data_IF_836697470006
#
_entry.id   IF_836697470006
#
_cell.length_a   1.000
_cell.length_b   1.000
_cell.length_c   1.000
_cell.angle_alpha   90.00
_cell.angle_beta   90.00
_cell.angle_gamma   90.00
#
_symmetry.space_group_name_H-M   'P 1'
#
loop_
_entity.id
_entity.type
_entity.pdbx_description
1 polymer ?
#
# COMPACT_ATOMS: atom_id res chain seq x y z
N UNK A 1 2.37 9.79 3.78
CA UNK A 1 3.57 10.58 4.73
C UNK A 1 2.46 12.11 3.83
N UNK A 2 2.08 13.02 4.77
CA UNK A 2 0.74 14.29 4.32
C UNK A 2 1.73 15.66 4.56
N UNK A 3 3.42 14.86 3.83
CA UNK A 3 3.92 16.64 4.39
C UNK A 3 5.10 16.56 2.48
N UNK A 4 5.12 17.80 2.26
CA UNK A 4 6.01 18.27 1.19
C UNK A 4 7.21 17.95 1.64
N UNK A 5 7.75 18.04 3.09
CA UNK A 5 9.48 17.60 3.77
C UNK A 5 9.78 16.26 3.56
N UNK A 6 9.09 15.48 3.11
CA UNK A 6 9.15 13.91 3.09
C UNK A 6 9.87 13.90 1.95
N UNK A 7 9.54 14.50 0.85
CA UNK A 7 10.72 14.34 -0.30
C UNK A 7 11.93 14.73 0.28
N UNK A 8 12.21 15.34 0.76
CA UNK A 8 13.76 15.81 0.82
C UNK A 8 14.53 14.85 1.84
N UNK A 9 13.63 14.66 2.81
CA UNK A 9 14.15 13.60 3.65
C UNK A 9 14.24 12.60 2.79
N UNK A 10 13.41 11.99 2.16
CA UNK A 10 13.74 10.94 1.32
C UNK A 10 14.82 10.71 0.10
N UNK A 11 14.69 12.03 -0.17
CA UNK A 11 16.60 11.96 -1.12
C UNK A 11 17.36 11.66 -0.28
N UNK A 12 17.28 12.54 0.90
CA UNK A 12 18.46 12.40 1.69
C UNK A 12 18.98 10.91 1.75
N UNK A 13 18.06 10.51 2.36
CA UNK A 13 18.15 9.07 2.61
C UNK A 13 18.02 8.06 1.51
N UNK A 14 17.82 8.18 0.67
CA UNK A 14 18.54 7.34 -0.75
C UNK A 14 17.10 6.66 -0.99
N UNK A 15 15.59 7.28 -0.66
CA UNK A 15 14.60 6.37 -1.52
C UNK A 15 14.80 6.75 -3.30
N UNK A 16 14.03 6.14 -3.59
CA UNK A 16 13.30 6.19 -4.91
C UNK A 16 12.20 7.03 -5.08
N UNK A 17 11.11 6.79 -4.20
CA UNK A 17 10.08 6.91 -3.60
C UNK A 17 9.24 7.34 -2.83
N UNK A 18 7.75 7.78 -2.72
CA UNK A 18 7.66 7.59 -1.26
C UNK A 18 6.10 7.73 -1.84
N UNK A 19 4.95 6.84 -0.61
CA UNK A 19 3.58 6.91 -0.74
C UNK A 19 3.21 8.21 -0.02
N UNK A 20 2.31 8.45 -0.93
CA UNK A 20 1.39 9.92 -0.10
C UNK A 20 0.47 9.33 0.48
N UNK A 21 -0.47 9.60 1.27
CA UNK A 21 -1.62 9.72 2.03
C UNK A 21 -2.45 10.88 1.48
N UNK A 22 -3.87 10.26 1.12
CA UNK A 22 -4.75 10.60 0.25
C UNK A 22 -5.28 11.83 1.29
N UNK A 23 -5.78 11.83 2.84
CA UNK A 23 -6.10 12.29 3.89
C UNK A 23 -5.06 13.02 4.56
N UNK A 24 -5.42 14.26 5.59
CA UNK A 24 -4.80 14.78 6.34
C UNK A 24 -5.19 14.06 8.01
N UNK A 25 -4.20 14.88 8.94
CA UNK A 25 -4.66 13.86 9.75
C UNK A 25 -6.01 15.09 10.53
N UNK A 26 -6.70 15.13 9.96
CA UNK A 26 -8.15 16.42 10.32
C UNK A 26 -8.74 15.31 9.54
N UNK A 27 -9.17 14.54 8.33
CA UNK A 27 -9.79 13.61 7.93
C UNK A 27 -10.32 14.49 6.84
N UNK A 28 -9.19 15.21 6.08
CA UNK A 28 -9.56 16.13 4.67
C UNK A 28 -8.84 15.82 3.99
N UNK A 29 -9.80 15.36 2.87
CA UNK A 29 -9.04 15.06 1.12
C UNK A 29 -8.22 16.19 1.04
N UNK A 30 -7.08 16.65 1.32
CA UNK A 30 -6.28 17.45 0.79
C UNK A 30 -5.89 16.98 -0.54
N UNK A 31 -5.57 16.20 -0.97
CA UNK A 31 -5.13 15.83 -2.20
C UNK A 31 -5.79 15.98 -3.50
N UNK A 32 -7.23 16.35 -2.96
CA UNK A 32 -8.45 16.71 -4.49
C UNK A 32 -7.97 18.13 -4.68
N UNK A 33 -7.18 19.57 -4.18
CA UNK A 33 -6.61 20.71 -4.54
C UNK A 33 -6.05 20.17 -5.43
N UNK A 34 -6.16 20.25 -7.00
CA UNK A 34 -4.93 20.98 -8.01
C UNK A 34 -4.14 21.54 -7.40
N UNK A 35 -3.95 22.36 -6.79
CA UNK A 35 -2.36 23.46 -5.99
C UNK A 35 -1.70 22.63 -5.23
N UNK A 36 -2.57 21.81 -4.32
CA UNK A 36 -1.91 20.74 -4.10
C UNK A 36 -1.09 19.68 -4.67
N UNK A 37 -1.94 18.66 -5.65
CA UNK A 37 -1.27 18.05 -6.52
C UNK A 37 0.29 18.51 -7.28
N UNK A 38 -0.09 19.75 -7.44
CA UNK A 38 1.00 20.81 -8.23
C UNK A 38 2.91 20.40 -7.22
N UNK A 39 1.86 21.10 -5.70
CA UNK A 39 3.40 21.35 -5.27
C UNK A 39 4.02 19.75 -4.83
N UNK A 40 3.23 18.72 -5.25
CA UNK A 40 3.60 17.48 -5.09
C UNK A 40 4.33 16.80 -6.06
N UNK A 41 3.98 17.26 -7.21
CA UNK A 41 4.35 16.74 -8.58
C UNK A 41 6.04 17.67 -8.59
N UNK A 42 5.84 19.19 -8.25
CA UNK A 42 7.27 20.29 -8.26
C UNK A 42 8.37 19.59 -7.15
N UNK A 43 7.77 18.57 -5.85
CA UNK A 43 8.60 18.20 -5.01
C UNK A 43 9.44 17.12 -5.42
N UNK A 44 8.38 16.12 -6.46
CA UNK A 44 9.14 15.24 -6.79
C UNK A 44 10.30 15.38 -7.80
N UNK A 45 9.63 16.38 -8.84
CA UNK A 45 10.15 16.78 -10.05
C UNK A 45 11.86 17.45 -9.01
N UNK A 46 11.90 18.03 -8.54
CA UNK A 46 13.23 18.97 -7.51
C UNK A 46 13.71 18.04 -6.97
N UNK A 47 13.14 17.00 -6.22
CA UNK A 47 14.05 15.51 -4.99
C UNK A 47 14.70 14.87 -6.34
N UNK A 48 13.98 14.00 -7.77
CA UNK A 48 13.83 12.98 -8.38
C UNK A 48 13.04 11.68 -7.24
N UNK A 49 12.64 12.17 -6.49
CA UNK A 49 11.92 11.05 -5.74
C UNK A 49 10.14 11.04 -6.04
N UNK A 50 9.93 9.55 -6.60
CA UNK A 50 8.73 9.85 -7.22
C UNK A 50 7.75 9.74 -5.90
N UNK A 51 6.62 10.13 -6.66
CA UNK A 51 5.51 9.51 -5.80
C UNK A 51 5.53 8.18 -5.95
N UNK A 52 5.10 7.02 -5.07
CA UNK A 52 5.07 5.62 -5.51
C UNK A 52 3.72 4.99 -5.76
N UNK A 53 3.08 5.52 -4.61
CA UNK A 53 1.84 5.31 -4.13
C UNK A 53 0.86 6.09 -3.64
N UNK A 54 0.00 5.89 -3.31
CA UNK A 54 -1.36 6.51 -2.69
C UNK A 54 -2.21 5.88 -1.58
N UNK A 55 -2.07 6.12 -0.42
CA UNK A 55 -3.05 5.42 0.89
C UNK A 55 -3.61 6.26 1.01
N UNK A 56 -4.97 5.51 1.12
CA UNK A 56 -6.25 5.75 2.06
C UNK A 56 -6.33 4.47 3.76
N UNK A 57 -5.00 4.86 4.47
CA UNK A 57 -4.58 4.38 6.18
C UNK A 57 -6.30 5.11 7.03
N UNK A 58 -6.54 5.93 6.17
CA UNK A 58 -7.84 6.57 7.41
C UNK A 58 -8.75 5.25 7.29
N UNK A 59 -9.00 4.20 6.47
CA UNK A 59 -9.99 3.32 6.18
C UNK A 59 -9.99 2.85 7.60
N UNK A 60 -8.82 2.85 7.95
CA UNK A 60 -8.99 1.63 9.29
C UNK A 60 -9.42 2.57 10.48
N UNK A 61 -9.78 3.80 10.52
CA UNK A 61 -11.13 4.50 11.41
C UNK A 61 -12.21 4.63 10.94
N UNK A 62 -12.22 5.03 9.89
CA UNK A 62 -13.07 5.34 8.67
C UNK A 62 -13.79 4.46 8.14
N UNK A 63 -13.91 3.22 8.16
CA UNK A 63 -14.21 2.18 7.41
C UNK A 63 -14.81 2.29 6.27
N UNK A 64 -14.37 2.01 4.80
CA UNK A 64 -14.93 1.87 3.56
C UNK A 64 -16.64 0.75 3.63
N UNK A 65 -16.23 -0.23 4.47
CA UNK A 65 -17.63 -1.10 4.90
C UNK A 65 -18.84 -0.33 5.48
N UNK A 66 -18.70 0.80 5.94
CA UNK A 66 -20.00 1.08 6.28
C UNK A 66 -20.30 2.69 6.58
N UNK A 67 -18.83 3.25 6.63
CA UNK A 67 -19.15 5.08 6.42
C UNK A 67 -19.58 5.38 4.56
N UNK A 68 -20.81 5.60 4.55
CA UNK A 68 -21.27 6.10 3.20
C UNK A 68 -19.91 7.05 2.79
N UNK A 69 -19.35 8.04 3.72
CA UNK A 69 -19.07 9.29 2.53
C UNK A 69 -17.61 8.40 2.38
N UNK A 70 -16.50 7.68 2.43
CA UNK A 70 -15.57 6.78 2.05
C UNK A 70 -15.93 6.25 0.87
N UNK A 71 -17.19 5.96 0.48
CA UNK A 71 -16.98 5.81 -0.75
C UNK A 71 -16.68 7.13 -2.20
N UNK A 72 -16.72 8.50 -1.44
CA UNK A 72 -16.31 9.15 -2.38
C UNK A 72 -14.89 9.52 -2.12
N UNK A 73 -14.43 8.94 -1.22
CA UNK A 73 -12.92 9.24 -0.75
C UNK A 73 -12.37 8.31 -2.16
N UNK A 74 -12.75 6.94 -2.17
CA UNK A 74 -12.18 6.17 -2.82
C UNK A 74 -12.68 6.74 -4.45
N UNK A 75 -13.39 7.10 -4.90
CA UNK A 75 -13.48 7.74 -5.91
C UNK A 75 -12.72 8.95 -6.31
N UNK A 76 -12.47 9.43 -5.51
CA UNK A 76 -11.73 10.68 -5.83
C UNK A 76 -10.10 10.14 -5.90
N UNK A 77 -9.54 9.18 -5.03
CA UNK A 77 -8.58 8.42 -5.08
C UNK A 77 -8.49 8.48 -6.64
N UNK A 78 -9.12 7.87 -6.50
CA UNK A 78 -8.67 7.64 -8.64
C UNK A 78 -8.19 8.69 -9.37
N UNK A 79 -8.75 9.83 -9.20
CA UNK A 79 -8.44 11.17 -9.87
C UNK A 79 -7.26 11.48 -9.56
N UNK A 80 -6.97 11.59 -8.08
CA UNK A 80 -5.91 11.81 -7.38
C UNK A 80 -4.91 11.27 -8.02
N UNK A 81 -4.63 10.15 -7.75
CA UNK A 81 -4.02 9.04 -8.26
C UNK A 81 -3.32 9.30 -9.82
N UNK A 82 -4.31 8.89 -10.73
CA UNK A 82 -4.18 9.72 -12.23
C UNK A 82 -3.77 10.94 -12.07
N UNK A 83 -3.76 11.87 -11.90
CA UNK A 83 -3.57 13.28 -11.63
C UNK A 83 -1.88 13.45 -11.40
N UNK A 84 -1.65 12.76 -10.22
CA UNK A 84 0.00 12.14 -9.72
C UNK A 84 1.15 11.05 -10.57
N UNK A 85 -0.04 10.78 -11.25
CA UNK A 85 0.98 9.69 -12.40
C UNK A 85 1.22 8.07 -11.25
N UNK A 86 0.63 8.12 -10.24
CA UNK A 86 0.39 6.94 -9.50
C UNK A 86 -0.06 6.18 -10.00
N UNK A 87 0.43 4.63 -9.74
CA UNK A 87 -0.83 2.90 -10.69
C UNK A 87 -0.81 2.46 -9.25
N UNK A 88 -1.07 2.53 -8.03
CA UNK A 88 -1.61 1.70 -7.31
C UNK A 88 -1.88 2.77 -5.67
N UNK A 89 -2.98 2.34 -5.73
CA UNK A 89 -3.91 3.17 -4.11
C UNK A 89 -4.02 1.94 -3.44
N UNK A 90 -3.12 1.82 -2.13
CA UNK A 90 -3.86 1.29 -0.72
C UNK A 90 -4.76 1.43 -0.54
N UNK A 91 -6.19 0.19 -0.26
CA UNK A 91 -7.01 0.47 0.54
C UNK A 91 -6.90 -0.16 1.72
N UNK A 92 -7.00 0.15 2.99
CA UNK A 92 -6.27 -0.57 4.29
C UNK A 92 -7.93 -0.92 4.97
N UNK A 93 -7.14 -2.34 5.23
CA UNK A 93 -8.60 -2.95 5.59
C UNK A 93 -8.14 -3.56 7.02
N UNK A 94 -7.71 -2.85 8.09
CA UNK A 94 -7.22 -3.40 9.71
C UNK A 94 -8.45 -2.65 10.80
N UNK A 95 -8.27 -2.75 11.43
CA UNK A 95 -8.80 -1.77 13.04
C UNK A 95 -10.66 -1.96 12.53
N UNK A 96 -11.09 -0.86 12.63
CA UNK A 96 -12.93 -0.96 12.49
C UNK A 96 -12.83 -1.60 10.74
N UNK A 97 -11.92 -1.15 10.33
CA UNK A 97 -12.25 -1.88 8.60
C UNK A 97 -11.99 -3.35 8.46
N UNK A 98 -11.69 -4.04 9.60
CA UNK A 98 -11.15 -5.19 9.23
C UNK A 98 -12.03 -6.11 8.62
N UNK A 99 -12.13 -7.01 7.29
CA UNK A 99 -12.70 -8.02 7.06
C UNK A 99 -12.98 -9.06 7.95
N UNK A 100 -11.56 -9.78 8.12
CA UNK A 100 -11.68 -10.94 8.74
C UNK A 100 -13.23 -11.56 9.35
N UNK A 101 -13.35 -11.88 9.31
CA UNK A 101 -14.48 -12.98 9.83
C UNK A 101 -16.15 -12.22 9.67
N UNK A 102 -15.58 -11.42 8.99
CA UNK A 102 -17.15 -10.16 8.44
C UNK A 102 -17.49 -10.38 7.16
N UNK A 103 -18.30 -11.77 6.55
CA UNK A 103 -18.67 -11.73 5.33
C UNK A 103 -19.80 -10.85 4.96
N UNK A 104 -20.65 -10.12 5.93
CA UNK A 104 -21.47 -8.77 5.79
C UNK A 104 -20.97 -7.61 5.04
N UNK A 105 -19.37 -6.92 5.88
CA UNK A 105 -18.66 -5.88 6.05
C UNK A 105 -18.08 -6.41 4.32
N UNK A 106 -17.47 -7.36 4.03
CA UNK A 106 -17.16 -7.62 3.00
C UNK A 106 -17.74 -7.96 1.85
N UNK A 107 -19.09 -8.16 2.00
CA UNK A 107 -20.38 -8.14 0.51
C UNK A 107 -20.11 -6.15 0.09
N UNK A 108 -20.59 -5.73 1.41
CA UNK A 108 -20.37 -4.21 1.14
C UNK A 108 -19.37 -3.56 0.65
N UNK A 109 -17.62 -4.36 0.89
CA UNK A 109 -17.01 -3.64 0.27
C UNK A 109 -16.82 -4.02 -1.01
N UNK A 110 -17.24 -5.43 -1.27
CA UNK A 110 -17.37 -5.86 -3.02
C UNK A 110 -18.25 -5.16 -3.56
N UNK A 111 -19.71 -4.61 -3.19
CA UNK A 111 -20.42 -3.74 -4.09
C UNK A 111 -19.59 -2.11 -4.51
N UNK A 112 -19.48 -1.82 -3.35
CA UNK A 112 -18.35 -0.38 -3.80
C UNK A 112 -16.99 -0.51 -4.58
N UNK A 113 -16.64 -1.77 -4.05
CA UNK A 113 -15.52 -1.63 -5.62
C UNK A 113 -16.04 -1.69 -6.76
N UNK A 114 -17.16 -2.46 -6.99
CA UNK A 114 -17.87 -3.06 -8.22
C UNK A 114 -18.09 -1.47 -8.85
N UNK A 115 -18.63 -0.74 -7.92
CA UNK A 115 -19.04 0.64 -8.30
C UNK A 115 -17.49 1.59 -8.75
N UNK A 116 -17.01 1.49 -8.21
CA UNK A 116 -15.45 2.57 -8.06
C UNK A 116 -14.33 1.73 -9.46
N UNK A 117 -14.25 0.16 -9.45
CA UNK A 117 -13.50 -0.20 -10.45
C UNK A 117 -13.63 0.25 -12.30
N UNK A 118 -14.72 0.49 -12.85
CA UNK A 118 -15.12 0.57 -14.10
C UNK A 118 -13.74 2.22 -14.08
N UNK A 119 -13.89 3.18 -13.25
CA UNK A 119 -12.83 4.45 -13.15
C UNK A 119 -11.99 4.26 -13.21
N UNK A 120 -11.75 3.33 -12.28
CA UNK A 120 -10.06 2.68 -12.10
C UNK A 120 -9.42 2.01 -13.42
N UNK A 121 -9.88 1.03 -13.97
CA UNK A 121 -9.67 0.60 -15.30
C UNK A 121 -9.43 1.89 -16.15
N UNK A 122 -10.21 2.74 -16.76
CA UNK A 122 -10.23 3.68 -17.53
C UNK A 122 -9.26 4.60 -17.21
N UNK A 123 -9.20 4.67 -15.73
CA UNK A 123 -7.80 5.63 -15.29
C UNK A 123 -6.34 4.98 -15.19
N UNK A 124 -6.21 3.76 -15.66
CA UNK A 124 -5.29 2.83 -15.31
C UNK A 124 -4.81 2.66 -13.80
N UNK A 125 -5.52 2.90 -13.00
CA UNK A 125 -5.16 2.80 -11.89
C UNK A 125 -5.51 1.54 -11.12
N UNK A 126 -4.85 0.65 -10.35
CA UNK A 126 -5.13 -0.55 -9.02
C UNK A 126 -5.65 0.26 -7.71
N UNK A 127 -6.60 -0.59 -7.41
CA UNK A 127 -7.40 -0.16 -6.47
C UNK A 127 -6.33 -1.50 -4.97
N UNK A 128 -5.66 -1.61 -4.48
CA UNK A 128 -4.68 -2.63 -3.86
C UNK A 128 -5.20 -2.77 -2.12
N UNK A 129 -5.94 -4.20 -2.24
CA UNK A 129 -6.48 -4.73 -0.72
C UNK A 129 -5.73 -4.94 0.32
N UNK A 130 -4.87 -4.17 1.45
CA UNK A 130 -4.20 -4.29 2.14
C UNK A 130 -5.06 -4.83 3.43
N UNK A 131 -5.22 -6.48 3.96
CA UNK A 131 -5.66 -6.66 5.02
C UNK A 131 -4.98 -7.98 5.72
N UNK A 132 -5.78 -8.37 6.77
CA UNK A 132 -5.32 -9.27 7.59
C UNK A 132 -5.65 -11.01 6.76
N UNK A 133 -6.49 -11.14 5.62
CA UNK A 133 -7.02 -11.77 4.90
C UNK A 133 -5.39 -12.76 4.31
N UNK A 134 -6.05 -14.59 4.11
CA UNK A 134 -5.32 -14.83 3.56
C UNK A 134 -5.28 -14.71 2.15
N UNK A 135 -4.40 -14.88 0.83
CA UNK A 135 -4.53 -15.44 -0.56
C UNK A 135 -5.76 -15.75 -1.04
N UNK A 136 -6.44 -16.87 -0.26
CA UNK A 136 -7.47 -17.08 -1.08
C UNK A 136 -8.66 -16.41 -0.30
N UNK A 137 -8.60 -15.67 0.73
CA UNK A 137 -10.38 -14.93 1.07
C UNK A 137 -9.87 -13.81 -0.14
N UNK A 138 -8.38 -12.91 -0.17
CA UNK A 138 -8.37 -11.77 -1.09
C UNK A 138 -8.72 -12.19 -2.41
N UNK A 139 -8.54 -13.81 -3.14
CA UNK A 139 -8.95 -13.96 -4.05
C UNK A 139 -10.70 -14.17 -4.22
N UNK A 140 -11.17 -14.73 -3.23
CA UNK A 140 -12.57 -14.51 -3.26
C UNK A 140 -13.40 -13.48 -3.52
N UNK A 141 -12.84 -12.01 -2.80
CA UNK A 141 -12.77 -10.62 -3.11
C UNK A 141 -12.67 -10.17 -4.27
N UNK A 142 -11.80 -10.51 -5.42
CA UNK A 142 -11.50 -10.08 -6.37
C UNK A 142 -12.18 -10.68 -7.23
N UNK A 143 -12.65 -11.81 -7.17
CA UNK A 143 -13.37 -12.56 -8.29
C UNK A 143 -14.48 -12.47 -8.28
N UNK A 144 -15.31 -12.00 -7.01
CA UNK A 144 -16.34 -11.30 -6.56
C UNK A 144 -16.78 -9.79 -7.16
N UNK A 145 -15.47 -9.45 -7.49
CA UNK A 145 -15.65 -7.83 -8.27
C UNK A 145 -15.77 -8.15 -9.13
N UNK A 146 -14.68 -8.61 -10.36
CA UNK A 146 -14.58 -9.59 -11.46
C UNK A 146 -13.89 -8.11 -12.58
N UNK A 147 -13.06 -7.75 -11.68
CA UNK A 147 -12.27 -6.25 -12.26
C UNK A 147 -11.27 -6.47 -12.08
N UNK A 148 -10.42 -6.54 -13.18
CA UNK A 148 -8.50 -6.57 -13.29
C UNK A 148 -8.00 -5.08 -12.62
N UNK A 149 -8.42 -4.44 -12.14
CA UNK A 149 -8.37 -2.86 -11.45
C UNK A 149 -8.65 -3.26 -10.09
N UNK A 150 -8.70 -4.17 -9.01
CA UNK A 150 -8.74 -4.54 -7.85
C UNK A 150 -7.67 -5.83 -7.93
N UNK A 151 -6.65 -5.50 -6.79
CA UNK A 151 -5.70 -6.36 -6.13
C UNK A 151 -5.44 -6.40 -5.08
N UNK A 152 -4.38 -7.19 -4.68
CA UNK A 152 -3.91 -7.17 -3.18
C UNK A 152 -2.52 -6.26 -3.23
N UNK A 153 -2.84 -5.68 -2.35
CA UNK A 153 -1.23 -4.61 -1.97
C UNK A 153 -0.86 -5.61 -0.77
N UNK A 154 0.16 -6.58 -0.99
CA UNK A 154 0.77 -7.65 0.11
C UNK A 154 1.67 -7.11 1.20
N UNK A 155 1.10 -7.71 2.29
CA UNK A 155 2.11 -7.38 2.98
C UNK A 155 2.90 -8.19 3.87
N UNK A 156 4.31 -8.17 3.67
CA UNK A 156 4.62 -9.52 4.30
C UNK A 156 4.79 -10.13 5.87
N UNK A 157 4.99 -8.70 6.37
CA UNK A 157 5.07 -9.31 7.74
C UNK A 157 3.38 -9.70 8.25
N UNK A 158 2.41 -8.72 7.69
CA UNK A 158 1.18 -9.26 8.51
C UNK A 158 0.40 -10.31 8.64
N UNK A 159 1.01 -10.76 6.89
CA UNK A 159 0.63 -12.13 6.53
C UNK A 159 1.35 -13.37 7.34
N UNK A 160 2.43 -12.81 7.69
CA UNK A 160 3.58 -13.87 8.52
C UNK A 160 2.94 -13.79 10.08
N UNK A 161 2.33 -12.38 10.24
CA UNK A 161 1.81 -12.42 12.22
C UNK A 161 0.43 -13.49 11.74
N UNK A 162 -0.23 -13.86 10.93
CA UNK A 162 -1.79 -14.01 10.88
C UNK A 162 -0.97 -16.15 10.48
N UNK A 163 0.35 -16.29 10.53
CA UNK A 163 0.66 -17.68 10.46
C UNK A 163 0.37 -18.18 9.05
N UNK A 164 0.26 -17.22 8.07
CA UNK A 164 0.19 -18.01 6.70
C UNK A 164 1.70 -17.97 6.40
N UNK A 165 1.58 -19.42 5.26
CA UNK A 165 2.67 -19.39 4.32
C UNK A 165 3.22 -18.05 3.53
N UNK A 166 3.64 -17.42 3.85
CA UNK A 166 4.15 -16.10 2.93
C UNK A 166 4.59 -16.19 1.48
N UNK A 167 5.30 -17.51 1.29
CA UNK A 167 5.97 -17.72 0.01
C UNK A 167 4.91 -18.54 -0.68
N UNK A 168 4.35 -19.01 0.01
CA UNK A 168 3.16 -19.98 -1.09
C UNK A 168 1.70 -19.13 -1.47
N UNK A 169 1.59 -18.05 -0.11
CA UNK A 169 0.40 -17.07 -0.81
C UNK A 169 0.89 -16.34 -2.15
N UNK A 170 2.24 -15.79 -2.12
CA UNK A 170 2.80 -14.97 -3.17
C UNK A 170 2.79 -15.46 -4.61
N UNK A 171 2.82 -17.04 -4.42
CA UNK A 171 2.87 -18.02 -5.17
C UNK A 171 1.28 -18.62 -6.19
N UNK A 172 0.85 -18.33 -4.88
CA UNK A 172 -0.86 -18.57 -5.41
C UNK A 172 -1.50 -17.20 -6.02
N UNK A 173 -0.99 -15.80 -5.25
CA UNK A 173 -1.37 -14.63 -6.31
C UNK A 173 -0.87 -14.45 -7.47
N UNK A 174 0.80 -14.34 -7.46
CA UNK A 174 1.23 -14.36 -8.19
C UNK A 174 1.31 -12.93 -8.71
N UNK A 175 2.35 -11.98 -9.56
CA UNK A 175 2.60 -10.91 -10.43
C UNK A 175 1.27 -10.31 -10.74
N UNK A 176 0.33 -11.47 -10.73
CA UNK A 176 -0.63 -10.89 -11.45
C UNK A 176 -1.81 -9.97 -10.56
N UNK A 177 -1.60 -10.48 -9.81
CA UNK A 177 -2.79 -10.62 -8.24
C UNK A 177 -2.07 -9.47 -7.31
N UNK A 178 -1.15 -9.49 -7.39
CA UNK A 178 0.17 -8.31 -6.35
C UNK A 178 0.34 -6.79 -6.93
N UNK A 179 -0.08 -5.95 -6.75
CA UNK A 179 0.00 -4.44 -7.31
C UNK A 179 1.12 -3.94 -6.79
N UNK A 180 1.22 -4.19 -5.30
CA UNK A 180 2.31 -3.33 -4.44
C UNK A 180 2.77 -3.89 -3.45
N UNK A 181 4.19 -4.40 -2.96
CA UNK A 181 4.73 -5.21 -1.56
C UNK A 181 5.05 -4.42 -0.52
N UNK A 182 4.51 -4.24 0.77
CA UNK A 182 4.67 -4.03 1.71
C UNK A 182 6.32 -4.74 2.34
N UNK A 183 7.33 -4.78 2.47
CA UNK A 183 8.58 -4.83 3.44
C UNK A 183 8.47 -3.97 4.74
N UNK A 184 8.10 -5.14 5.23
CA UNK A 184 8.15 -4.74 7.11
C UNK A 184 8.21 -5.76 7.77
N UNK A 185 8.83 -5.36 9.43
CA UNK A 185 9.44 -6.43 10.41
C UNK A 185 8.80 -6.12 11.53
N UNK A 186 7.60 -6.53 12.35
CA UNK A 186 7.09 -6.53 12.98
C UNK A 186 8.12 -5.79 14.03
N UNK A 187 8.09 -4.61 14.58
CA UNK A 187 9.14 -4.06 15.86
C UNK A 187 10.39 -4.08 15.22
N UNK A 188 10.97 -4.83 14.17
CA UNK A 188 12.63 -4.60 14.14
C UNK A 188 12.94 -4.48 12.64
N UNK A 189 13.82 -3.86 12.48
CA UNK A 189 14.61 -3.12 11.39
C UNK A 189 14.58 -4.90 10.40
N UNK A 190 14.58 -4.27 9.35
CA UNK A 190 14.42 -5.35 7.52
C UNK A 190 15.80 -6.15 8.33
N UNK A 191 15.51 -7.58 7.84
CA UNK A 191 16.25 -8.86 8.17
C UNK A 191 16.51 -9.06 9.89
N UNK A 192 16.28 -8.09 10.25
CA UNK A 192 16.42 -8.44 12.13
C UNK A 192 15.15 -8.95 12.48
N UNK A 193 14.14 -9.09 12.12
CA UNK A 193 12.82 -10.09 12.34
C UNK A 193 12.53 -11.49 12.48
N UNK A 194 11.57 -12.02 12.19
CA UNK A 194 11.28 -13.14 12.14
C UNK A 194 11.24 -13.57 10.08
N UNK A 195 10.62 -12.57 9.29
CA UNK A 195 10.42 -12.92 7.89
C UNK A 195 11.73 -13.09 7.55
N UNK A 196 11.47 -14.48 6.69
CA UNK A 196 12.47 -14.63 5.63
C UNK A 196 12.76 -13.64 4.76
N UNK A 197 13.38 -12.59 4.81
CA UNK A 197 13.57 -11.74 3.65
C UNK A 197 14.27 -12.01 2.46
N UNK A 198 15.31 -12.69 2.49
CA UNK A 198 15.98 -13.29 1.14
C UNK A 198 14.72 -14.40 0.68
N UNK A 199 14.44 -15.38 1.48
CA UNK A 199 13.37 -15.87 0.61
C UNK A 199 11.64 -15.44 0.24
N UNK A 200 11.49 -14.10 0.69
CA UNK A 200 10.80 -13.33 0.25
C UNK A 200 11.15 -12.51 -1.25
N UNK A 201 12.53 -12.27 -1.47
CA UNK A 201 13.54 -12.12 -2.81
C UNK A 201 13.07 -13.02 -3.58
N UNK A 202 13.72 -13.88 -3.26
CA UNK A 202 13.90 -15.26 -4.16
C UNK A 202 11.89 -15.78 -4.91
N UNK A 203 11.27 -15.48 -3.75
CA UNK A 203 9.62 -15.74 -4.33
C UNK A 203 9.55 -14.69 -5.08
N UNK A 204 9.60 -13.39 -4.99
CA UNK A 204 9.18 -12.45 -5.89
C UNK A 204 9.95 -12.20 -7.23
N UNK A 205 10.98 -12.85 -7.53
CA UNK A 205 11.52 -13.22 -8.51
C UNK A 205 11.10 -14.46 -9.53
N UNK A 206 10.37 -15.53 -8.76
CA UNK A 206 9.72 -16.68 -8.89
C UNK A 206 8.87 -16.36 -9.97
N UNK A 207 8.00 -15.35 -9.09
CA UNK A 207 6.59 -15.37 -9.51
C UNK A 207 6.44 -13.91 -10.51
N UNK A 208 8.18 -13.15 -11.26
CA UNK A 208 8.62 -12.43 -11.91
C UNK A 208 7.77 -11.10 -11.31
N UNK A 209 8.08 -10.53 -10.02
CA UNK A 209 7.67 -9.21 -9.28
C UNK A 209 8.40 -8.23 -9.68
N UNK A 210 7.82 -7.11 -10.38
CA UNK A 210 8.59 -6.00 -10.76
C UNK A 210 7.92 -4.19 -10.27
N UNK A 211 7.10 -4.50 -9.51
CA UNK A 211 6.47 -3.10 -8.92
C UNK A 211 7.56 -2.50 -7.58
N UNK A 212 6.43 -1.89 -7.03
CA UNK A 212 7.64 -0.94 -5.92
C UNK A 212 7.32 -1.97 -4.35
N UNK A 213 8.78 -2.02 -4.03
CA UNK A 213 8.71 -2.68 -2.48
C UNK A 213 8.35 -1.28 -1.51
N UNK A 214 7.20 -1.56 -0.41
CA UNK A 214 7.26 0.02 -0.10
C UNK A 214 7.65 -0.54 1.48
N UNK A 215 8.91 0.31 2.20
CA UNK A 215 9.45 0.00 3.48
C UNK A 215 8.28 1.05 3.96
N UNK A 216 7.63 -0.04 4.86
CA UNK A 216 7.00 0.73 6.38
C UNK A 216 7.79 -0.27 7.77
N UNK A 217 9.00 0.93 7.47
CA UNK A 217 9.70 0.70 8.48
C UNK A 217 9.99 0.78 9.48
N UNK A 218 10.23 -0.61 10.59
CA UNK A 218 9.89 -0.25 11.89
C UNK A 218 10.48 0.92 12.59
N UNK A 219 10.83 1.24 13.46
CA UNK A 219 11.46 2.36 14.28
C UNK A 219 11.71 1.96 15.75
N UNK A 220 12.74 0.98 16.11
CA UNK A 220 13.01 0.67 17.53
C UNK A 220 13.18 1.83 18.39
N UNK A 221 12.64 1.11 19.92
CA UNK A 221 12.60 2.65 20.77
C UNK A 221 14.33 3.42 21.46
N UNK A 222 15.21 2.74 20.87
CA UNK A 222 16.34 3.31 21.11
C UNK A 222 16.66 3.64 19.96
N UNK A 223 16.35 3.69 19.07
CA UNK A 223 16.88 4.42 17.63
C UNK A 223 15.98 5.53 17.56
N UNK A 224 16.53 6.77 16.68
CA UNK A 224 15.67 7.98 16.04
C UNK A 224 15.30 7.23 14.77
N UNK A 225 14.40 8.15 14.60
CA UNK A 225 13.67 7.55 12.81
C UNK A 225 14.55 7.61 11.77
N UNK A 226 15.43 8.84 11.59
CA UNK A 226 16.68 8.95 10.90
C UNK A 226 17.27 7.52 11.01
N UNK A 227 18.17 7.10 11.69
CA UNK A 227 18.88 6.07 11.59
C UNK A 227 18.34 4.70 11.27
N UNK A 228 16.74 4.83 11.94
CA UNK A 228 16.31 3.60 11.63
C UNK A 228 16.15 3.46 9.74
N UNK A 229 15.69 4.46 9.54
CA UNK A 229 15.20 4.36 8.16
C UNK A 229 16.51 3.86 7.59
N UNK A 230 17.57 4.51 7.68
CA UNK A 230 19.37 4.54 6.95
C UNK A 230 19.54 2.97 6.99
N UNK A 231 18.91 2.27 8.71
CA UNK A 231 19.51 0.86 8.61
C UNK A 231 18.96 -0.09 7.45
N UNK A 232 17.31 0.69 7.19
CA UNK A 232 16.23 -0.35 6.87
C UNK A 232 16.32 0.00 5.46
N UNK A 233 17.34 0.99 5.10
CA UNK A 233 17.11 1.53 3.20
C UNK A 233 18.65 0.68 3.12
N UNK A 234 19.15 0.08 3.68
CA UNK A 234 20.52 -0.35 3.27
C UNK A 234 20.51 -2.07 3.04
N UNK A 235 19.83 -2.34 4.32
CA UNK A 235 19.39 -3.69 4.39
C UNK A 235 18.58 -3.62 3.02
N UNK A 236 17.65 -3.26 2.77
CA UNK A 236 16.78 -3.66 1.86
C UNK A 236 17.38 -4.16 0.29
N UNK A 237 18.48 -2.53 0.56
CA UNK A 237 19.54 -2.49 -1.08
C UNK A 237 19.75 -3.74 -1.09
N UNK A 238 20.56 -4.15 -0.18
CA UNK A 238 21.12 -5.89 0.23
C UNK A 238 20.74 -6.99 -0.41
N UNK A 239 19.32 -6.97 0.30
CA UNK A 239 18.33 -7.51 -0.16
C UNK A 239 17.38 -8.12 -1.66
N UNK A 240 17.46 -6.90 -1.72
CA UNK A 240 16.12 -6.52 -3.14
C UNK A 240 16.87 -5.92 -4.54
N UNK A 241 18.14 -5.69 -4.62
CA UNK A 241 19.05 -5.24 -5.31
C UNK A 241 19.54 -6.03 -6.46
#
# INVERSE_FOLDING_TARGET
LASLKAFDTAKQIGLDGIQVSLNSVKDEVYLRDPAMQQQYKDAAKRTGVAVSGLALGILNEIPYKSEARTEQWVQDSVDVAKALGVKAILLAFFGKNDLKNDPIGTQVVVERLKAVAPKAEKSGVTLGIESWLSASEHMAIIDAVGSPAVKVYYDVCNSSVMGYDIFQEMRDLGKKQICEVHIKENGFLIGQGKVDMKRVRQTLDEIGYRGWLQLEGAVPKDKSMMDSYLENIKAARQLFS
#
